data_IF_094011052187
#
_entry.id   IF_094011052187
#
_cell.length_a   1.000
_cell.length_b   1.000
_cell.length_c   1.000
_cell.angle_alpha   90.00
_cell.angle_beta   90.00
_cell.angle_gamma   90.00
#
_symmetry.space_group_name_H-M   'P 1'
#
loop_
_entity.id
_entity.type
_entity.pdbx_description
1 polymer ?
#
# COMPACT_ATOMS: atom_id res chain seq x y z
N UNK A 1 -5.09 -15.05 -10.96
CA UNK A 1 -5.76 -13.88 -10.94
C UNK A 1 -7.10 -14.10 -10.50
N UNK A 2 -7.42 -13.18 -9.07
CA UNK A 2 -8.66 -13.50 -8.27
C UNK A 2 -9.71 -12.32 -9.28
N UNK A 3 -10.94 -13.26 -8.99
CA UNK A 3 -12.21 -12.59 -10.06
C UNK A 3 -12.22 -11.04 -9.07
N UNK A 4 -13.03 -10.40 -9.93
CA UNK A 4 -13.80 -9.14 -9.32
C UNK A 4 -14.98 -9.93 -8.23
N UNK A 5 -15.67 -10.24 -8.65
CA UNK A 5 -16.35 -11.12 -7.61
C UNK A 5 -15.81 -11.58 -6.52
N UNK A 6 -15.01 -12.45 -6.30
CA UNK A 6 -14.12 -13.26 -5.38
C UNK A 6 -13.37 -12.23 -4.32
N UNK A 7 -12.90 -10.74 -4.99
CA UNK A 7 -12.63 -9.69 -3.64
C UNK A 7 -13.70 -8.74 -3.53
N UNK A 8 -15.23 -8.80 -4.20
CA UNK A 8 -15.96 -8.14 -3.53
C UNK A 8 -16.83 -9.26 -2.38
N UNK A 9 -16.82 -10.42 -2.45
CA UNK A 9 -16.95 -11.63 -1.20
C UNK A 9 -16.14 -11.37 0.07
N UNK A 10 -14.84 -11.36 -0.33
CA UNK A 10 -13.93 -11.16 0.75
C UNK A 10 -14.35 -9.89 1.50
N UNK A 11 -14.16 -8.94 0.29
CA UNK A 11 -14.35 -7.42 1.51
C UNK A 11 -15.53 -7.45 2.30
N UNK A 12 -17.13 -7.90 2.02
CA UNK A 12 -17.90 -7.89 2.33
C UNK A 12 -17.63 -8.95 4.03
N UNK A 13 -17.08 -10.42 3.97
CA UNK A 13 -16.98 -10.36 5.01
C UNK A 13 -15.88 -10.66 6.15
N UNK A 14 -14.88 -9.15 5.46
CA UNK A 14 -13.18 -9.30 6.45
C UNK A 14 -13.30 -8.10 7.78
N UNK A 15 -12.83 -8.44 8.25
CA UNK A 15 -12.58 -7.96 9.27
C UNK A 15 -11.87 -6.75 9.34
N UNK A 16 -11.90 -5.34 9.91
CA UNK A 16 -11.02 -4.20 9.71
C UNK A 16 -8.93 -4.51 9.31
N UNK A 17 -8.82 -5.74 10.38
CA UNK A 17 -7.20 -5.67 9.85
C UNK A 17 -7.39 -6.96 8.78
N UNK A 18 -8.08 -7.41 8.07
CA UNK A 18 -7.87 -8.23 6.86
C UNK A 18 -7.82 -7.09 5.57
N UNK A 19 -9.10 -6.36 5.82
CA UNK A 19 -8.78 -5.01 4.93
C UNK A 19 -7.96 -4.61 4.65
N UNK A 20 -7.69 -4.19 6.02
CA UNK A 20 -5.77 -3.80 5.56
C UNK A 20 -4.73 -4.51 5.06
N UNK A 21 -5.12 -5.60 5.30
CA UNK A 21 -4.18 -6.67 4.89
C UNK A 21 -3.90 -6.68 3.40
N UNK A 22 -5.66 -6.86 2.83
CA UNK A 22 -5.50 -6.38 1.16
C UNK A 22 -5.53 -5.35 1.02
N UNK A 23 -5.20 -4.15 1.54
CA UNK A 23 -4.97 -2.59 0.76
C UNK A 23 -3.13 -3.12 0.40
N UNK A 24 -2.77 -3.49 1.37
CA UNK A 24 -0.99 -4.02 1.70
C UNK A 24 -0.87 -4.61 0.96
N UNK A 25 -1.30 -5.94 0.40
CA UNK A 25 -0.86 -6.77 -0.58
C UNK A 25 -1.50 -6.12 -2.54
N UNK A 26 -2.67 -5.22 -2.24
CA UNK A 26 -2.44 -4.45 -3.32
C UNK A 26 -1.61 -3.29 -4.06
N UNK A 27 -1.21 -2.77 -2.92
CA UNK A 27 -0.29 -1.84 -2.86
C UNK A 27 1.29 -2.25 -3.23
N UNK A 28 1.45 -3.00 -2.90
CA UNK A 28 2.49 -4.15 -3.40
C UNK A 28 2.53 -4.55 -4.80
N UNK A 29 1.49 -5.50 -5.26
CA UNK A 29 1.35 -5.69 -6.48
C UNK A 29 1.44 -3.88 -7.33
N UNK A 30 0.76 -3.24 -6.98
CA UNK A 30 1.06 -1.39 -7.79
C UNK A 30 2.55 -1.44 -7.86
N UNK A 31 3.12 -1.60 -6.81
CA UNK A 31 4.19 -1.40 -6.81
C UNK A 31 5.32 -2.19 -7.84
N UNK A 32 4.89 -3.59 -7.87
CA UNK A 32 5.72 -4.41 -9.37
C UNK A 32 5.14 -3.72 -10.24
N UNK A 33 4.14 -3.67 -10.79
CA UNK A 33 3.60 -2.90 -11.75
C UNK A 33 4.38 -1.90 -12.27
N UNK A 34 4.31 -0.91 -11.60
CA UNK A 34 5.26 0.69 -11.39
C UNK A 34 6.62 -0.03 -11.97
N UNK A 35 7.08 -0.66 -11.10
CA UNK A 35 8.68 -0.62 -11.27
C UNK A 35 8.83 -1.46 -12.72
N UNK A 36 7.87 -2.60 -12.84
CA UNK A 36 8.45 -2.83 -14.04
C UNK A 36 8.04 -2.15 -15.32
N UNK A 37 6.83 -1.40 -15.39
CA UNK A 37 6.69 -0.17 -16.35
C UNK A 37 7.52 0.65 -16.73
N UNK A 38 8.25 1.05 -15.53
CA UNK A 38 9.52 2.61 -15.97
C UNK A 38 10.44 1.75 -15.93
N UNK A 39 10.67 0.27 -15.85
CA UNK A 39 11.87 -0.41 -16.49
C UNK A 39 11.80 -0.34 -17.73
N UNK A 40 10.64 -1.02 -18.42
CA UNK A 40 10.54 -1.24 -19.86
C UNK A 40 9.77 -0.23 -20.91
N UNK A 41 10.17 1.26 -19.85
CA UNK A 41 9.69 2.78 -20.81
C UNK A 41 8.60 2.68 -21.30
N UNK A 42 7.33 2.06 -20.30
CA UNK A 42 6.24 2.82 -20.47
C UNK A 42 5.30 2.95 -18.99
N UNK A 43 5.63 5.02 -19.62
CA UNK A 43 5.59 5.99 -18.83
C UNK A 43 3.53 6.11 -18.43
N UNK A 44 2.88 5.59 -19.39
CA UNK A 44 1.37 5.78 -19.45
C UNK A 44 0.81 4.64 -18.11
N UNK A 45 1.54 3.51 -18.33
CA UNK A 45 1.33 2.62 -17.54
C UNK A 45 1.91 2.36 -15.94
N UNK A 46 2.83 3.29 -16.32
CA UNK A 46 3.91 3.16 -15.25
C UNK A 46 3.53 4.55 -14.30
N UNK A 47 2.80 5.66 -14.51
CA UNK A 47 1.79 6.78 -14.19
C UNK A 47 0.42 5.85 -13.78
N UNK A 48 -0.39 5.03 -14.54
CA UNK A 48 -1.17 4.68 -13.69
C UNK A 48 -1.68 3.78 -13.01
N UNK A 49 -0.20 2.38 -12.45
CA UNK A 49 0.10 2.17 -11.26
C UNK A 49 0.42 2.95 -10.45
N UNK A 50 1.30 3.81 -10.49
CA UNK A 50 2.02 4.73 -9.35
C UNK A 50 0.80 5.51 -8.56
N UNK A 51 -0.21 5.98 -9.54
CA UNK A 51 -1.31 6.91 -9.18
C UNK A 51 -2.34 5.99 -8.15
N UNK A 52 -2.51 4.72 -8.87
CA UNK A 52 -3.22 3.44 -8.18
C UNK A 52 -2.71 3.02 -6.70
N UNK A 53 -1.19 3.02 -6.87
CA UNK A 53 -0.64 2.99 -5.24
C UNK A 53 -0.77 4.18 -4.41
N UNK A 54 -0.71 5.32 -4.43
CA UNK A 54 -0.97 6.68 -3.76
C UNK A 54 -2.37 6.58 -3.18
N UNK A 55 -3.34 6.12 -3.93
CA UNK A 55 -4.60 5.72 -3.74
C UNK A 55 -4.53 5.21 -2.46
N UNK A 56 -4.11 4.10 -2.73
CA UNK A 56 -4.03 2.91 -1.61
C UNK A 56 -3.50 3.28 -0.44
N UNK A 57 -2.20 4.25 -0.17
CA UNK A 57 -1.61 4.74 0.72
C UNK A 57 -2.39 5.80 1.56
N UNK A 58 -3.29 6.21 0.57
CA UNK A 58 -3.99 7.99 0.94
C UNK A 58 -5.23 6.88 1.81
N UNK A 59 -6.35 5.80 1.42
CA UNK A 59 -6.83 5.32 2.32
C UNK A 59 -6.49 4.51 3.70
N UNK A 60 -4.87 4.00 3.82
CA UNK A 60 -4.14 3.89 5.17
C UNK A 60 -4.26 4.79 5.96
N UNK A 61 -3.95 5.88 5.21
CA UNK A 61 -3.76 7.25 6.07
C UNK A 61 -5.49 7.98 6.59
N UNK A 62 -6.26 7.81 5.56
CA UNK A 62 -7.62 7.90 5.83
C UNK A 62 -8.27 6.93 6.93
N UNK A 63 -7.82 5.82 6.88
CA UNK A 63 -8.01 5.17 8.52
C UNK A 63 -7.61 5.18 10.01
N UNK A 64 -6.55 5.93 9.42
CA UNK A 64 -5.75 6.08 10.72
C UNK A 64 -6.33 7.02 11.94
N UNK A 65 -7.32 6.60 13.14
CA UNK A 65 -7.32 7.17 14.27
C UNK A 65 -6.24 7.67 15.44
N UNK A 66 -5.95 8.91 14.92
CA UNK A 66 -5.32 9.93 15.92
C UNK A 66 -5.35 9.97 16.94
N UNK A 67 -7.17 10.54 17.55
CA UNK A 67 -7.23 10.26 18.70
C UNK A 67 -7.28 8.80 19.60
N UNK A 68 -7.51 8.02 19.38
CA UNK A 68 -7.26 6.22 19.93
C UNK A 68 -5.93 5.86 19.60
N UNK A 69 -5.33 6.50 18.51
CA UNK A 69 -4.19 5.39 18.44
C UNK A 69 -2.56 6.25 18.81
N UNK A 70 -2.87 7.43 19.52
CA UNK A 70 -1.62 8.09 19.91
C UNK A 70 -0.49 8.16 19.28
N UNK A 71 0.73 7.96 19.68
CA UNK A 71 1.88 7.77 19.18
C UNK A 71 2.03 6.72 18.01
N UNK A 72 1.36 5.67 17.87
CA UNK A 72 1.45 4.91 16.99
C UNK A 72 1.41 5.20 16.17
N UNK A 73 -0.14 6.11 15.91
CA UNK A 73 -0.84 6.45 15.02
C UNK A 73 0.12 7.47 13.87
N UNK A 74 0.68 8.29 14.93
CA UNK A 74 1.35 9.64 14.46
C UNK A 74 2.57 8.55 13.62
N UNK A 75 3.09 7.69 14.23
CA UNK A 75 4.29 6.97 13.61
C UNK A 75 3.82 6.39 12.16
N UNK A 76 2.99 6.09 12.09
CA UNK A 76 2.04 5.42 11.29
C UNK A 76 1.79 6.36 9.96
N UNK A 77 1.78 7.79 10.17
CA UNK A 77 1.09 8.72 9.25
C UNK A 77 2.72 9.28 9.26
N UNK A 78 3.54 9.12 9.31
CA UNK A 78 4.48 9.77 9.20
C UNK A 78 5.33 8.44 7.99
N UNK A 79 4.96 7.10 8.10
CA UNK A 79 6.02 6.24 7.58
C UNK A 79 4.71 6.26 6.05
N UNK A 80 3.60 6.37 6.40
CA UNK A 80 2.52 6.48 4.49
C UNK A 80 2.69 7.54 3.83
N UNK A 81 2.69 8.60 4.72
CA UNK A 81 2.94 10.04 4.33
C UNK A 81 4.32 9.59 3.51
N UNK A 82 5.85 9.30 3.67
CA UNK A 82 6.77 9.18 3.35
C UNK A 82 6.31 8.05 2.01
N UNK A 83 5.55 6.99 1.75
CA UNK A 83 5.72 6.21 1.07
C UNK A 83 4.96 6.94 0.00
N UNK A 84 3.92 7.48 0.20
CA UNK A 84 3.02 8.63 -0.49
C UNK A 84 4.13 9.72 -1.59
N UNK A 85 4.50 10.10 -0.77
CA UNK A 85 5.50 11.22 -1.06
C UNK A 85 6.65 10.79 -2.59
N UNK A 86 7.18 9.52 -1.99
CA UNK A 86 8.06 8.86 -2.80
C UNK A 86 7.67 8.18 -4.07
N UNK A 87 6.40 7.78 -3.58
CA UNK A 87 5.51 7.55 -5.17
C UNK A 87 5.56 8.66 -6.06
N UNK A 88 4.94 9.41 -5.37
CA UNK A 88 5.02 10.87 -5.84
C UNK A 88 6.25 11.31 -7.45
N UNK A 89 7.14 11.34 -6.65
CA UNK A 89 8.58 11.49 -6.66
C UNK A 89 9.12 10.18 -7.81
N UNK A 90 8.71 9.62 -7.83
CA UNK A 90 8.84 8.34 -8.91
C UNK A 90 7.90 8.47 -10.00
N UNK A 91 6.79 9.43 -9.73
CA UNK A 91 5.66 9.10 -10.93
C UNK A 91 6.21 10.37 -11.79
N UNK A 92 6.52 11.69 -10.93
CA UNK A 92 6.72 12.85 -11.51
C UNK A 92 8.05 12.90 -12.21
N UNK A 93 8.97 11.92 -12.10
CA UNK A 93 10.53 11.95 -12.20
C UNK A 93 10.78 10.51 -13.63
N UNK A 94 10.24 10.03 -13.35
CA UNK A 94 9.73 8.49 -14.10
C UNK A 94 10.67 7.63 -14.01
N UNK A 95 11.24 7.26 -12.52
CA UNK A 95 12.43 7.36 -12.05
C UNK A 95 12.15 6.06 -10.75
N UNK A 96 13.21 5.01 -10.97
CA UNK A 96 12.50 3.84 -10.07
C UNK A 96 13.18 4.41 -8.72
N UNK A 97 13.90 4.59 -8.55
CA UNK A 97 15.16 5.32 -7.25
C UNK A 97 14.21 5.12 -6.42
N UNK A 98 13.04 6.42 -6.60
CA UNK A 98 12.01 6.67 -4.95
C UNK A 98 10.97 5.91 -5.26
N UNK A 99 10.63 4.61 -6.08
CA UNK A 99 9.81 3.50 -6.20
C UNK A 99 10.43 2.58 -4.94
N UNK A 100 11.43 2.52 -5.21
CA UNK A 100 12.11 1.42 -4.31
C UNK A 100 12.26 2.29 -3.14
N UNK A 101 12.60 3.05 -2.95
CA UNK A 101 12.94 3.61 -1.12
C UNK A 101 11.24 3.29 -0.66
N UNK A 102 10.05 3.46 -1.41
CA UNK A 102 9.40 3.11 -0.81
C UNK A 102 8.33 2.30 -0.52
N UNK A 103 8.71 1.31 -1.27
CA UNK A 103 8.96 -0.46 -1.45
C UNK A 103 9.17 -0.83 -0.23
N UNK A 104 10.55 -0.39 0.27
CA UNK A 104 11.28 -0.85 1.49
C UNK A 104 10.60 -1.14 2.71
N UNK A 105 10.19 0.79 2.65
CA UNK A 105 9.08 1.16 3.83
C UNK A 105 8.19 0.20 4.23
N UNK A 106 7.42 -0.26 2.91
CA UNK A 106 6.21 -0.79 1.90
C UNK A 106 5.89 -2.10 3.21
N UNK A 107 7.32 -2.80 2.59
CA UNK A 107 7.73 -4.17 2.55
C UNK A 107 7.50 -4.97 4.63
N UNK A 108 8.26 -3.41 4.97
CA UNK A 108 8.16 -3.49 6.57
C UNK A 108 6.92 -3.43 7.34
N UNK A 109 6.46 -2.84 6.53
CA UNK A 109 4.89 -2.62 7.39
C UNK A 109 3.74 -3.57 6.85
N UNK A 110 3.76 -4.17 5.39
CA UNK A 110 3.22 -5.19 4.98
C UNK A 110 3.56 -6.33 6.18
N UNK A 111 5.00 -6.84 6.06
CA UNK A 111 5.26 -7.62 7.19
C UNK A 111 4.52 -7.62 8.93
N UNK A 112 4.71 -6.45 9.38
CA UNK A 112 4.21 -6.24 10.41
C UNK A 112 2.51 -6.72 10.76
N UNK A 113 1.82 -5.78 9.55
CA UNK A 113 0.43 -5.98 9.53
C UNK A 113 -0.12 -7.40 9.37
N UNK A 114 0.76 -8.33 8.63
CA UNK A 114 0.40 -9.82 8.41
C UNK A 114 0.74 -9.93 9.69
N UNK A 115 1.63 -10.10 10.45
CA UNK A 115 1.88 -10.49 11.53
C UNK A 115 1.06 -10.28 13.03
N UNK A 116 0.11 -9.05 12.64
CA UNK A 116 -0.91 -8.45 13.44
C UNK A 116 -2.45 -9.22 13.05
N UNK A 117 -2.54 -9.25 11.65
CA UNK A 117 -3.75 -10.35 11.34
C UNK A 117 -3.32 -12.33 11.38
N UNK A 118 -2.60 -12.47 11.24
CA UNK A 118 -2.01 -13.72 12.03
C UNK A 118 -2.55 -13.71 13.62
N UNK A 119 -2.28 -13.12 14.42
CA UNK A 119 -2.70 -13.00 16.02
C UNK A 119 -4.45 -12.91 16.12
N UNK A 120 -4.56 -11.88 14.73
CA UNK A 120 -6.59 -12.09 15.22
C UNK A 120 -6.97 -12.78 14.56
N UNK A 121 -6.83 -13.66 13.78
CA UNK A 121 -7.08 -15.03 12.96
C UNK A 121 -6.98 -16.20 13.62
N UNK A 122 -6.21 -16.28 14.67
CA UNK A 122 -5.80 -17.14 15.56
C UNK A 122 -6.76 -16.98 17.13
N UNK A 123 -7.85 -16.90 16.79
CA UNK A 123 -8.65 -16.12 18.18
C UNK A 123 -9.61 -17.16 18.00
#
# INVERSE_FOLDING_TARGET
>A
MLTDAYLRQMVETATPVQLIGLLFRRGGELMDDAERALTEGRMDDAHFALTKAQQVVAELLNALDTEKGGDIAVNLRRLYTFVWERLLHANLRKSVEPLKDARQVWEQLSQLWSEVEAREGGA
#
